data_IF_439745077728
#
_entry.id   IF_439745077728
#
_cell.length_a   1.000
_cell.length_b   1.000
_cell.length_c   1.000
_cell.angle_alpha   90.00
_cell.angle_beta   90.00
_cell.angle_gamma   90.00
#
_symmetry.space_group_name_H-M   'P 1'
#
loop_
_entity.id
_entity.type
_entity.pdbx_description
1 polymer ?
#
# COMPACT_ATOMS: atom_id res chain seq x y z
N UNK A 1 -12.52 -74.83 3.10
CA UNK A 1 -12.54 -74.67 3.92
C UNK A 1 -11.42 -74.18 4.63
N UNK A 2 -10.13 -74.36 4.73
CA UNK A 2 -8.72 -74.10 5.04
C UNK A 2 -8.17 -72.79 4.88
N UNK A 3 -8.51 -72.63 4.02
CA UNK A 3 -8.68 -71.12 3.11
C UNK A 3 -9.07 -69.91 3.48
N UNK A 4 -10.08 -70.27 4.60
CA UNK A 4 -11.12 -68.51 4.47
C UNK A 4 -10.39 -68.51 5.82
N UNK A 5 -9.94 -69.14 6.94
CA UNK A 5 -9.39 -68.98 8.02
C UNK A 5 -8.45 -68.52 8.03
N UNK A 6 -7.14 -69.01 7.39
CA UNK A 6 -6.23 -68.01 7.10
C UNK A 6 -6.27 -66.82 6.82
N UNK A 7 -7.49 -66.46 5.46
CA UNK A 7 -7.24 -64.84 4.85
C UNK A 7 -8.13 -64.26 6.44
N UNK A 8 -9.30 -64.70 7.27
CA UNK A 8 -9.53 -63.67 8.56
C UNK A 8 -8.62 -63.90 9.43
N UNK A 9 -7.58 -64.42 9.26
CA UNK A 9 -6.30 -64.33 10.80
C UNK A 9 -5.43 -63.11 10.20
N UNK A 10 -5.00 -63.20 8.73
CA UNK A 10 -4.13 -62.26 8.20
C UNK A 10 -5.19 -60.95 8.16
N UNK A 11 -6.14 -60.58 7.65
CA UNK A 11 -7.09 -59.24 8.30
C UNK A 11 -6.86 -59.01 9.56
N UNK A 12 -6.87 -60.12 10.75
CA UNK A 12 -7.38 -59.81 11.86
C UNK A 12 -5.92 -59.24 12.86
N UNK A 13 -4.84 -59.62 12.19
CA UNK A 13 -3.50 -59.30 12.40
C UNK A 13 -3.57 -57.69 12.23
N UNK A 14 -3.90 -57.41 10.67
CA UNK A 14 -3.74 -56.32 10.06
C UNK A 14 -4.46 -55.33 10.63
N UNK A 15 -5.57 -55.47 10.76
CA UNK A 15 -6.79 -54.24 11.68
C UNK A 15 -6.23 -54.11 13.12
N UNK A 16 -5.91 -55.29 13.83
CA UNK A 16 -5.11 -54.99 15.23
C UNK A 16 -3.60 -53.80 14.99
N UNK A 17 -3.29 -54.34 14.00
CA UNK A 17 -1.78 -53.53 13.96
C UNK A 17 -2.46 -51.99 13.39
N UNK A 18 -2.82 -51.95 12.68
CA UNK A 18 -3.52 -50.98 12.73
C UNK A 18 -4.09 -49.83 13.46
N UNK A 19 -4.79 -50.36 14.41
CA UNK A 19 -5.52 -49.99 15.42
C UNK A 19 -4.33 -49.68 16.58
N UNK A 20 -3.58 -50.03 16.62
CA UNK A 20 -2.25 -50.11 17.38
C UNK A 20 -1.30 -48.86 17.15
N UNK A 21 -1.12 -48.57 15.93
CA UNK A 21 -0.62 -47.79 14.94
C UNK A 21 -1.71 -46.15 15.58
N UNK A 22 -2.70 -46.55 15.27
CA UNK A 22 -3.81 -45.37 15.54
C UNK A 22 -3.78 -44.97 16.65
N UNK A 23 -3.80 -45.78 17.67
CA UNK A 23 -3.59 -45.92 19.14
C UNK A 23 -2.41 -44.67 20.05
N UNK A 24 -1.57 -45.18 19.09
CA UNK A 24 -0.17 -44.80 19.39
C UNK A 24 -0.44 -43.37 18.75
N UNK A 25 -0.22 -42.92 17.76
CA UNK A 25 -0.73 -41.55 16.70
C UNK A 25 -1.39 -40.62 17.88
N UNK A 26 -2.79 -40.93 18.20
CA UNK A 26 -3.50 -40.39 19.29
C UNK A 26 -2.87 -40.05 20.32
N UNK A 27 -2.10 -41.27 21.07
CA UNK A 27 -1.51 -41.01 22.60
C UNK A 27 -0.23 -39.47 22.08
N UNK A 28 0.37 -39.89 20.97
CA UNK A 28 1.16 -39.41 20.90
C UNK A 28 1.39 -37.62 20.47
N UNK A 29 0.04 -37.31 19.73
CA UNK A 29 -0.63 -36.00 19.05
C UNK A 29 -1.21 -35.73 20.84
N UNK A 30 -1.78 -36.28 21.84
CA UNK A 30 -2.43 -35.78 23.07
C UNK A 30 -1.32 -35.31 24.18
N UNK A 31 0.25 -36.02 24.03
CA UNK A 31 1.29 -35.51 24.37
C UNK A 31 2.17 -34.55 23.90
N UNK A 32 2.34 -34.72 22.46
CA UNK A 32 3.29 -33.66 22.18
C UNK A 32 2.49 -32.09 21.94
N UNK A 33 1.25 -32.30 22.07
CA UNK A 33 0.22 -31.16 22.39
C UNK A 33 0.96 -30.19 23.63
N UNK A 34 1.35 -30.80 24.80
CA UNK A 34 1.33 -30.21 25.92
C UNK A 34 3.08 -29.60 26.08
N UNK A 35 3.55 -30.03 25.47
CA UNK A 35 5.34 -29.67 26.08
C UNK A 35 5.79 -28.61 25.30
N UNK A 36 5.48 -28.44 23.57
CA UNK A 36 5.93 -27.38 23.38
C UNK A 36 4.90 -25.80 21.97
N UNK A 37 3.54 -25.99 22.58
CA UNK A 37 2.91 -25.20 22.38
C UNK A 37 2.01 -24.96 23.56
N UNK A 38 2.01 -24.05 24.49
CA UNK A 38 0.75 -23.99 25.69
C UNK A 38 -0.36 -23.45 25.10
N UNK A 39 -0.90 -23.99 24.31
CA UNK A 39 -2.57 -23.85 24.39
C UNK A 39 -3.03 -24.96 23.70
N UNK A 40 -4.12 -25.49 23.58
CA UNK A 40 -4.82 -26.64 23.85
C UNK A 40 -5.68 -26.64 21.92
N UNK A 41 -5.55 -25.62 21.40
CA UNK A 41 -6.33 -25.41 19.98
C UNK A 41 -5.21 -24.60 19.28
N UNK A 42 -4.96 -25.61 18.02
CA UNK A 42 -3.74 -24.35 17.02
C UNK A 42 -4.82 -23.43 16.34
N UNK A 43 -6.32 -24.02 16.42
CA UNK A 43 -6.93 -22.77 15.72
C UNK A 43 -7.19 -21.74 16.89
N UNK A 44 -6.83 -21.83 18.05
CA UNK A 44 -7.06 -20.80 19.12
C UNK A 44 -5.67 -19.99 18.54
N UNK A 45 -4.52 -20.85 18.59
CA UNK A 45 -2.98 -20.29 18.44
C UNK A 45 -2.90 -19.39 17.18
N UNK A 46 -3.47 -19.56 16.28
CA UNK A 46 -3.54 -19.30 14.76
C UNK A 46 -4.48 -17.94 15.05
N UNK A 47 -5.77 -17.74 15.53
CA UNK A 47 -6.35 -16.83 15.50
C UNK A 47 -6.08 -15.56 16.74
N UNK A 48 -4.99 -15.87 17.56
CA UNK A 48 -4.80 -14.91 18.55
C UNK A 48 -3.07 -14.56 17.97
N UNK A 49 -2.24 -15.86 17.31
CA UNK A 49 -1.17 -14.60 16.65
C UNK A 49 -1.83 -13.79 15.51
N UNK A 50 -3.28 -14.02 14.88
CA UNK A 50 -3.46 -13.07 13.84
C UNK A 50 -4.26 -12.37 14.22
N UNK A 51 -4.75 -12.12 15.53
CA UNK A 51 -5.49 -11.02 16.64
C UNK A 51 -4.05 -10.28 17.14
N UNK A 52 -2.90 -10.64 17.36
CA UNK A 52 -1.58 -9.94 17.95
C UNK A 52 -1.16 -9.05 16.91
N UNK A 53 -1.47 -10.04 15.60
CA UNK A 53 -0.63 -9.36 14.19
C UNK A 53 -1.51 -8.07 13.83
N UNK A 54 -2.74 -8.29 13.85
CA UNK A 54 -4.02 -7.18 13.60
C UNK A 54 -3.66 -6.29 14.48
N UNK A 55 -3.40 -5.96 15.71
CA UNK A 55 -2.97 -4.95 16.92
C UNK A 55 -1.71 -4.47 16.74
N UNK A 56 -0.60 -5.21 16.02
CA UNK A 56 0.71 -4.46 16.23
C UNK A 56 0.99 -3.86 14.90
N UNK A 57 1.29 -2.43 14.98
CA UNK A 57 1.55 -1.59 14.47
C UNK A 57 2.49 -2.38 13.35
N UNK A 58 2.45 -2.00 11.71
CA UNK A 58 3.69 -2.61 10.64
C UNK A 58 4.53 -1.97 10.77
N UNK A 59 5.93 -1.86 11.54
CA UNK A 59 7.22 -0.99 11.42
C UNK A 59 7.77 -0.82 10.03
N UNK A 60 7.93 0.43 9.93
CA UNK A 60 8.52 1.07 8.46
C UNK A 60 9.97 1.62 8.86
N UNK A 61 10.37 1.88 7.46
CA UNK A 61 11.55 2.16 7.03
C UNK A 61 11.63 3.63 7.56
N UNK A 62 12.52 4.04 8.76
CA UNK A 62 12.77 5.74 9.15
C UNK A 62 14.00 5.69 8.58
N UNK A 63 13.91 6.71 7.28
CA UNK A 63 15.59 7.52 7.07
C UNK A 63 15.82 8.79 7.04
N UNK A 64 14.77 9.11 7.98
CA UNK A 64 14.58 10.58 7.94
C UNK A 64 16.06 11.17 8.05
N UNK A 65 16.58 10.83 9.10
CA UNK A 65 17.89 11.12 9.43
C UNK A 65 18.80 11.78 8.71
N UNK A 66 18.99 10.43 7.67
CA UNK A 66 19.79 10.65 6.55
C UNK A 66 19.28 11.61 5.05
N UNK A 67 18.50 11.67 4.97
CA UNK A 67 17.18 12.26 3.60
C UNK A 67 17.03 13.92 3.99
N UNK A 68 16.40 13.78 5.70
CA UNK A 68 15.76 15.14 5.60
C UNK A 68 16.68 16.39 5.38
N UNK A 69 17.56 16.10 5.96
CA UNK A 69 19.11 17.42 5.59
C UNK A 69 19.65 17.46 4.06
N UNK A 70 19.28 16.49 3.01
CA UNK A 70 19.25 16.47 2.03
C UNK A 70 18.19 17.21 1.76
N UNK A 71 17.34 16.73 1.39
CA UNK A 71 16.10 17.22 1.42
C UNK A 71 15.94 19.01 1.37
N UNK A 72 16.47 18.99 2.44
CA UNK A 72 16.28 20.38 3.58
C UNK A 72 17.17 21.48 2.38
N UNK A 73 18.78 20.87 2.40
CA UNK A 73 19.92 21.36 1.66
C UNK A 73 19.18 21.57 -0.18
N UNK A 74 18.44 20.83 -0.34
CA UNK A 74 18.32 20.84 -1.75
C UNK A 74 16.95 21.45 -2.38
N UNK A 75 16.07 21.82 -1.04
CA UNK A 75 15.30 22.74 -1.43
C UNK A 75 14.94 23.34 -0.16
N UNK A 76 15.47 24.65 0.32
CA UNK A 76 15.27 25.15 1.83
C UNK A 76 14.18 25.90 2.16
N UNK A 77 13.33 26.23 1.17
CA UNK A 77 12.08 26.63 0.99
C UNK A 77 11.23 25.74 1.54
N UNK A 78 11.52 24.62 1.42
CA UNK A 78 10.48 23.45 1.96
C UNK A 78 10.22 22.69 3.09
N UNK A 79 9.27 23.08 3.85
CA UNK A 79 9.23 22.39 5.08
C UNK A 79 8.91 20.57 5.09
N UNK A 80 9.49 20.02 5.52
CA UNK A 80 9.30 18.59 5.53
C UNK A 80 7.92 18.27 6.49
N UNK A 81 7.81 19.34 7.03
CA UNK A 81 5.98 18.56 7.70
C UNK A 81 4.86 18.90 6.33
N UNK A 82 5.15 19.70 5.63
CA UNK A 82 4.41 19.55 4.60
C UNK A 82 3.92 18.52 3.24
N UNK A 83 5.12 18.00 3.55
CA UNK A 83 4.92 16.32 2.71
C UNK A 83 3.93 15.49 2.93
N UNK A 84 4.36 15.48 4.86
CA UNK A 84 3.72 14.77 5.44
C UNK A 84 2.52 14.97 5.27
N UNK A 85 1.93 15.56 5.60
CA UNK A 85 0.55 16.54 5.47
C UNK A 85 0.03 15.82 4.55
N UNK A 86 0.38 16.49 3.28
CA UNK A 86 0.15 15.92 2.03
C UNK A 86 -0.38 14.79 2.09
N UNK A 87 0.92 13.75 2.09
CA UNK A 87 0.84 12.23 1.97
C UNK A 87 -0.60 11.60 3.17
N UNK A 88 -0.49 12.32 4.56
CA UNK A 88 -1.70 11.96 5.26
C UNK A 88 -2.86 12.25 4.60
N UNK A 89 -3.00 13.81 4.33
CA UNK A 89 -3.98 13.85 3.51
C UNK A 89 -4.63 13.26 2.74
N UNK A 90 -4.02 12.89 1.55
CA UNK A 90 -3.94 11.72 0.12
C UNK A 90 -4.53 10.50 0.70
N UNK A 91 -3.76 9.81 2.02
CA UNK A 91 -4.14 8.49 2.00
C UNK A 91 -5.79 8.60 2.83
N UNK A 92 -5.88 9.22 3.55
CA UNK A 92 -6.95 9.71 4.02
C UNK A 92 -8.54 9.79 3.19
N UNK A 93 -7.74 10.65 1.95
CA UNK A 93 -9.06 11.33 0.78
C UNK A 93 -9.09 9.86 -0.05
N UNK A 94 -7.87 9.30 -0.76
CA UNK A 94 -7.48 7.71 -1.50
C UNK A 94 -8.96 6.67 -0.54
N UNK A 95 -8.82 6.30 0.78
CA UNK A 95 -9.72 5.70 1.32
C UNK A 95 -11.10 5.76 1.19
N UNK A 96 -11.37 7.77 2.12
CA UNK A 96 -12.66 7.89 1.13
C UNK A 96 -13.26 7.55 0.27
N UNK A 97 -12.21 8.09 -1.50
CA UNK A 97 -12.75 7.79 -2.83
C UNK A 97 -12.81 6.04 -2.71
N UNK A 98 -12.55 5.35 -2.27
CA UNK A 98 -12.78 4.06 -2.26
C UNK A 98 -14.25 3.81 -1.73
N UNK A 99 -14.24 4.10 -0.24
CA UNK A 99 -15.89 3.97 0.81
C UNK A 99 -17.03 4.63 -0.30
N UNK A 100 -16.50 5.86 -1.01
CA UNK A 100 -18.02 6.59 -1.44
C UNK A 100 -17.95 6.12 -3.00
N UNK A 101 -17.19 5.60 -3.44
CA UNK A 101 -16.93 4.88 -4.89
C UNK A 101 -16.60 6.25 -5.97
N UNK A 102 -16.45 7.49 -5.23
CA UNK A 102 -16.42 8.11 -6.38
C UNK A 102 -15.17 8.98 -6.05
N UNK A 103 -14.70 9.72 -7.32
CA UNK A 103 -13.78 10.56 -6.87
C UNK A 103 -13.67 12.06 -6.43
N UNK A 104 -13.11 12.39 -5.75
CA UNK A 104 -12.64 13.82 -4.68
C UNK A 104 -11.69 14.69 -5.63
N UNK A 105 -12.15 15.55 -5.65
CA UNK A 105 -11.85 17.07 -6.71
C UNK A 105 -10.50 17.35 -5.52
N UNK A 106 -10.35 17.23 -4.55
CA UNK A 106 -9.06 17.01 -3.50
C UNK A 106 -7.83 16.22 -4.10
N UNK A 107 -8.37 15.50 -4.63
CA UNK A 107 -6.77 14.04 -5.39
C UNK A 107 -6.77 14.42 -6.64
N UNK A 108 -7.50 15.43 -7.48
CA UNK A 108 -6.71 16.18 -8.71
C UNK A 108 -5.61 17.16 -8.15
N UNK A 109 -5.88 17.95 -6.85
CA UNK A 109 -4.79 18.52 -6.74
C UNK A 109 -3.57 18.39 -6.31
N UNK A 110 -3.70 17.25 -5.57
CA UNK A 110 -2.77 16.85 -4.64
C UNK A 110 -2.06 15.83 -5.68
N UNK A 111 -2.78 15.12 -6.61
CA UNK A 111 -1.65 13.89 -7.53
C UNK A 111 -1.05 14.32 -8.92
N UNK A 112 -0.61 13.24 -9.84
CA UNK A 112 -0.59 13.19 -10.96
C UNK A 112 -1.43 12.67 -12.34
N UNK A 113 -1.52 12.93 -13.21
CA UNK A 113 -3.01 12.06 -13.99
C UNK A 113 -2.74 10.88 -13.88
N UNK A 114 -1.79 10.00 -13.61
CA UNK A 114 -0.93 8.85 -13.64
C UNK A 114 -2.25 8.01 -12.12
N UNK A 115 -1.28 8.37 -11.15
CA UNK A 115 -2.31 8.30 -9.98
C UNK A 115 -3.85 8.12 -9.69
N UNK A 116 -4.09 9.62 -10.36
CA UNK A 116 -5.82 9.82 -10.40
C UNK A 116 -6.41 8.50 -11.54
N UNK A 117 -5.94 8.35 -12.41
CA UNK A 117 -6.27 7.29 -13.48
C UNK A 117 -6.20 5.82 -12.89
N UNK A 118 -5.21 5.22 -12.29
CA UNK A 118 -5.48 3.93 -11.32
C UNK A 118 -6.16 4.12 -10.31
N UNK A 119 -6.38 5.39 -9.41
CA UNK A 119 -7.54 5.12 -8.61
C UNK A 119 -8.88 5.10 -9.18
N UNK A 120 -9.21 5.55 -10.08
CA UNK A 120 -10.24 5.35 -11.28
C UNK A 120 -10.71 3.79 -11.49
N UNK A 121 -9.69 3.36 -12.23
CA UNK A 121 -9.71 2.53 -12.53
C UNK A 121 -9.95 1.12 -10.88
N UNK A 122 -9.31 1.46 -10.09
CA UNK A 122 -9.45 0.51 -8.73
C UNK A 122 -11.32 0.88 -8.03
N UNK A 123 -11.48 2.00 -8.19
CA UNK A 123 -13.13 2.30 -7.80
C UNK A 123 -14.07 1.82 -8.96
N UNK A 124 -13.88 1.83 -10.03
CA UNK A 124 -14.71 1.00 -10.91
C UNK A 124 -14.75 -0.27 -10.82
N UNK A 125 -13.57 -1.35 -10.41
CA UNK A 125 -13.32 -2.26 -10.13
C UNK A 125 -14.32 -2.77 -9.76
N UNK A 126 -14.07 -2.25 -7.88
CA UNK A 126 -14.80 -2.66 -6.91
C UNK A 126 -16.26 -1.64 -7.42
N UNK A 127 -17.27 -0.85 -7.92
CA UNK A 127 -18.42 -0.70 -8.31
C UNK A 127 -18.60 -1.69 -9.28
N UNK A 128 -17.97 -2.41 -9.91
CA UNK A 128 -18.38 -3.62 -10.59
C UNK A 128 -18.40 -5.04 -10.53
N UNK A 129 -17.72 -5.04 -9.19
CA UNK A 129 -17.80 -6.24 -8.16
C UNK A 129 -19.11 -6.20 -7.10
N UNK A 130 -19.79 -4.89 -7.30
CA UNK A 130 -20.91 -4.99 -6.20
C UNK A 130 -20.34 -4.64 -4.79
N UNK A 131 -19.01 -4.72 -3.91
CA UNK A 131 -18.69 -5.16 -3.15
C UNK A 131 -18.60 -3.48 -2.55
N UNK A 132 -19.17 -2.91 -1.33
CA UNK A 132 -19.59 -1.71 -0.59
C UNK A 132 -18.17 -2.55 0.63
N UNK A 133 -17.40 -0.94 0.33
CA UNK A 133 -15.96 -1.13 1.60
C UNK A 133 -16.62 -0.40 2.64
N UNK A 134 -17.12 0.24 4.24
CA UNK A 134 -17.29 1.03 4.90
C UNK A 134 -16.31 1.00 5.79
N UNK A 135 -15.44 2.54 5.71
CA UNK A 135 -14.19 2.35 5.82
C UNK A 135 -14.36 3.49 7.70
N UNK A 136 -13.69 2.80 8.41
CA UNK A 136 -13.89 3.91 9.60
C UNK A 136 -12.98 3.98 10.62
N UNK A 137 -12.23 4.95 11.56
CA UNK A 137 -11.55 5.31 12.57
C UNK A 137 -10.25 5.06 11.12
N UNK A 138 -9.69 5.80 11.03
CA UNK A 138 -8.35 5.78 10.08
C UNK A 138 -7.31 6.32 11.22
N UNK A 139 -6.44 5.80 11.80
CA UNK A 139 -5.32 6.04 12.79
C UNK A 139 -4.22 6.27 11.88
N UNK A 140 -2.81 6.90 11.71
CA UNK A 140 -1.96 6.75 11.25
C UNK A 140 -0.94 6.80 12.72
N UNK A 141 -0.06 5.67 12.95
CA UNK A 141 0.95 4.97 13.24
C UNK A 141 2.35 5.56 13.53
N UNK A 142 2.70 5.62 12.00
CA UNK A 142 4.18 6.36 12.06
C UNK A 142 3.90 6.46 10.30
N UNK A 143 4.61 7.74 10.14
CA UNK A 143 5.01 8.22 8.83
C UNK A 143 6.80 8.58 8.74
N UNK A 144 7.11 8.28 7.73
CA UNK A 144 8.88 8.39 7.71
C UNK A 144 9.38 8.38 6.13
N UNK A 145 10.67 9.25 5.84
CA UNK A 145 11.18 9.08 4.65
C UNK A 145 11.90 7.79 4.37
N UNK A 146 11.62 7.05 3.77
CA UNK A 146 12.12 5.86 3.85
C UNK A 146 13.25 5.87 2.13
N UNK A 147 12.93 6.68 1.19
CA UNK A 147 14.11 7.10 0.57
C UNK A 147 14.03 8.83 -0.59
N UNK A 148 15.33 8.70 -0.73
CA UNK A 148 15.34 10.20 -1.65
C UNK A 148 15.96 9.83 -3.00
N UNK A 149 15.51 10.66 -3.90
CA UNK A 149 16.11 10.26 -5.01
C UNK A 149 15.98 11.90 -6.38
N UNK A 150 17.16 12.39 -6.57
CA UNK A 150 17.35 13.50 -7.20
C UNK A 150 17.98 13.29 -8.62
N UNK A 151 17.63 13.48 -9.74
CA UNK A 151 18.11 13.84 -10.79
C UNK A 151 17.95 15.37 -11.48
N UNK A 152 18.88 15.56 -12.35
CA UNK A 152 18.67 17.04 -12.76
C UNK A 152 17.15 17.50 -13.40
N UNK A 153 16.12 16.25 -14.01
CA UNK A 153 14.82 16.61 -13.93
C UNK A 153 13.79 16.88 -13.07
N UNK A 154 13.90 16.11 -12.24
CA UNK A 154 13.17 15.59 -10.85
C UNK A 154 13.53 15.75 -9.61
N UNK A 155 12.94 15.61 -8.93
CA UNK A 155 13.24 14.93 -7.06
C UNK A 155 12.30 14.19 -6.82
N UNK A 156 12.51 13.56 -6.04
CA UNK A 156 11.22 12.34 -5.81
C UNK A 156 11.72 11.33 -4.28
N UNK A 157 10.81 12.39 -3.50
CA UNK A 157 10.74 11.57 -1.79
C UNK A 157 10.00 10.73 -1.89
N UNK A 158 9.86 9.17 -1.50
CA UNK A 158 9.77 8.44 -0.74
C UNK A 158 9.03 8.35 0.46
N UNK A 159 7.81 8.11 0.95
CA UNK A 159 7.43 8.17 2.94
C UNK A 159 6.63 6.61 2.69
N UNK A 160 7.18 5.92 3.68
CA UNK A 160 6.63 4.74 4.33
C UNK A 160 5.66 4.99 5.38
N UNK A 161 4.24 4.81 5.68
CA UNK A 161 3.33 4.85 6.19
C UNK A 161 2.47 4.07 6.40
N UNK A 162 2.78 3.59 7.88
CA UNK A 162 1.99 2.10 8.82
C UNK A 162 0.72 3.13 9.14
N UNK A 163 -0.92 2.90 8.66
CA UNK A 163 -2.42 3.05 9.39
C UNK A 163 -2.71 1.83 9.35
N UNK A 164 -3.40 2.12 10.46
CA UNK A 164 -5.17 1.14 10.62
C UNK A 164 -6.13 1.93 10.25
N UNK A 165 -7.08 1.08 9.65
CA UNK A 165 -8.54 1.76 9.62
C UNK A 165 -9.32 0.24 9.95
N UNK A 166 -10.96 0.27 9.98
CA UNK A 166 -11.64 -0.08 10.68
C UNK A 166 -12.60 -0.74 9.10
N UNK A 167 -12.36 -1.51 8.77
CA UNK A 167 -13.70 -2.37 7.75
C UNK A 167 -14.93 -2.98 8.74
N UNK A 168 -14.95 -4.11 8.56
CA UNK A 168 -15.75 -5.20 9.60
C UNK A 168 -14.35 -5.70 10.10
N UNK A 169 -13.50 -5.48 10.29
CA UNK A 169 -12.66 -5.85 11.04
C UNK A 169 -11.33 -4.96 11.08
N UNK A 170 -10.53 -5.05 11.82
CA UNK A 170 -8.65 -4.24 12.01
C UNK A 170 -8.14 -4.75 11.23
N UNK A 171 -8.11 -3.28 10.10
CA UNK A 171 -6.92 -3.87 9.23
C UNK A 171 -5.33 -2.59 9.41
N UNK A 172 -4.92 -3.44 9.49
CA UNK A 172 -3.36 -2.90 9.59
C UNK A 172 -3.06 -2.62 8.11
N UNK A 173 -2.08 -2.18 7.58
CA UNK A 173 -1.90 -1.18 6.32
C UNK A 173 -0.07 -0.83 6.62
N UNK A 174 0.33 -1.35 5.20
CA UNK A 174 1.42 -0.46 4.97
C UNK A 174 1.60 0.42 3.87
N UNK A 175 1.89 1.27 3.54
CA UNK A 175 2.07 2.14 1.93
C UNK A 175 3.49 3.08 2.04
N UNK A 176 3.67 2.48 0.87
CA UNK A 176 5.00 3.69 0.15
C UNK A 176 4.49 4.33 -0.67
N UNK A 177 4.70 5.68 -0.34
CA UNK A 177 4.05 6.69 -1.19
C UNK A 177 5.05 7.63 -1.80
N UNK A 178 5.29 8.31 -3.25
CA UNK A 178 6.30 8.58 -3.79
C UNK A 178 5.66 10.21 -4.01
N UNK A 179 6.56 11.31 -3.78
CA UNK A 179 5.97 12.59 -4.02
C UNK A 179 7.09 13.21 -4.55
N UNK A 180 7.17 13.70 -6.01
CA UNK A 180 7.54 14.20 -7.01
C UNK A 180 7.48 15.77 -6.80
N UNK A 181 8.79 16.36 -6.98
CA UNK A 181 8.27 17.83 -7.55
C UNK A 181 8.49 18.10 -8.79
N UNK A 182 7.09 18.08 -9.42
CA UNK A 182 6.98 18.39 -10.95
C UNK A 182 6.73 19.85 -10.87
N UNK A 183 6.73 20.40 -12.48
CA UNK A 183 6.11 21.64 -12.91
C UNK A 183 4.27 21.56 -13.00
N UNK A 184 3.90 22.44 -12.47
CA UNK A 184 2.60 22.52 -11.95
C UNK A 184 1.69 22.68 -13.65
N UNK A 185 2.41 22.59 -14.85
CA UNK A 185 2.04 22.34 -16.26
C UNK A 185 2.57 21.44 -16.97
N UNK A 186 2.86 20.76 -16.19
CA UNK A 186 3.61 18.86 -16.94
C UNK A 186 2.38 18.31 -16.74
N UNK A 187 2.10 17.85 -17.89
CA UNK A 187 1.22 16.57 -17.73
C UNK A 187 2.05 15.16 -18.15
N UNK A 188 2.60 14.33 -17.27
CA UNK A 188 2.95 13.12 -16.98
C UNK A 188 2.68 12.46 -18.50
N UNK A 189 2.15 12.30 -19.51
CA UNK A 189 1.83 11.75 -20.14
C UNK A 189 2.53 12.43 -21.87
N UNK A 190 3.10 13.05 -21.09
CA UNK A 190 4.05 13.90 -22.40
C UNK A 190 4.98 14.98 -22.00
N UNK A 191 6.36 14.65 -21.47
CA UNK A 191 7.06 15.15 -21.22
C UNK A 191 7.67 16.44 -21.85
N UNK A 192 6.68 17.13 -22.00
CA UNK A 192 6.06 19.22 -22.63
C UNK A 192 5.52 19.31 -22.31
N UNK A 193 5.89 20.94 -21.90
CA UNK A 193 5.25 22.10 -21.89
C UNK A 193 3.96 22.48 -22.43
N UNK A 194 3.04 22.81 -22.36
CA UNK A 194 1.79 23.05 -22.95
C UNK A 194 1.27 24.66 -23.07
N UNK A 195 0.99 25.39 -23.98
CA UNK A 195 0.98 26.44 -23.74
C UNK A 195 -0.85 27.09 -23.24
N UNK A 196 -0.66 27.66 -21.98
CA UNK A 196 -1.97 27.94 -21.48
C UNK A 196 -3.52 28.25 -22.16
N UNK A 197 -2.74 29.17 -23.73
CA UNK A 197 -3.50 29.59 -24.38
C UNK A 197 -4.52 28.81 -25.21
N UNK A 198 -3.29 28.38 -25.85
CA UNK A 198 -4.32 26.96 -27.08
C UNK A 198 -4.00 26.07 -26.85
N UNK A 199 -3.34 25.10 -25.99
CA UNK A 199 -2.60 23.93 -25.84
C UNK A 199 -2.02 22.85 -26.51
N UNK A 200 -0.64 23.93 -27.19
CA UNK A 200 0.09 23.59 -28.08
C UNK A 200 1.38 23.45 -27.56
N UNK A 201 2.29 22.28 -27.70
CA UNK A 201 3.36 22.01 -26.91
C UNK A 201 4.47 23.36 -27.02
N UNK A 202 5.00 23.39 -25.84
CA UNK A 202 6.15 24.47 -25.85
C UNK A 202 7.83 23.96 -25.97
N UNK A 203 8.10 24.72 -26.92
CA UNK A 203 9.59 24.10 -26.30
C UNK A 203 10.30 24.66 -25.20
N UNK A 204 11.21 24.16 -24.80
CA UNK A 204 11.75 24.32 -23.26
C UNK A 204 12.62 25.53 -23.25
N UNK A 205 12.71 26.37 -24.38
CA UNK A 205 13.74 27.73 -24.39
C UNK A 205 13.39 28.53 -24.82
N UNK A 206 11.99 28.59 -25.48
CA UNK A 206 11.28 30.03 -25.76
C UNK A 206 10.39 30.54 -25.21
N UNK A 207 10.29 32.09 -24.95
CA UNK A 207 9.25 32.44 -24.27
C UNK A 207 8.26 33.09 -24.67
N UNK A 208 7.65 32.96 -26.28
CA UNK A 208 6.84 33.16 -26.93
C UNK A 208 6.32 31.76 -27.47
N UNK A 209 4.91 31.62 -27.69
CA UNK A 209 4.31 29.96 -28.22
C UNK A 209 4.55 30.46 -29.39
N UNK A 210 4.81 29.56 -30.42
CA UNK A 210 5.25 29.50 -31.83
C UNK A 210 4.42 29.10 -32.64
N UNK A 211 3.04 28.72 -32.29
CA UNK A 211 1.62 28.55 -32.70
C UNK A 211 0.90 29.56 -32.73
N UNK A 212 0.38 30.29 -31.74
CA UNK A 212 -0.14 31.54 -30.92
C UNK A 212 0.39 32.63 -30.85
N UNK A 213 1.42 32.96 -30.67
CA UNK A 213 1.94 34.55 -30.72
C UNK A 213 2.32 34.77 -29.22
N UNK A 214 1.52 33.71 -28.14
CA UNK A 214 1.33 34.46 -26.96
C UNK A 214 2.93 34.13 -26.10
N UNK A 215 2.87 35.57 -25.72
CA UNK A 215 4.10 35.38 -24.76
C UNK A 215 3.45 34.84 -23.47
N UNK A 216 4.61 33.78 -22.88
CA UNK A 216 4.06 33.47 -21.53
C UNK A 216 5.60 33.26 -20.81
N UNK A 217 5.26 34.34 -19.59
CA UNK A 217 5.80 34.33 -18.31
C UNK A 217 5.57 32.46 -17.98
N UNK A 218 7.10 31.78 -17.83
CA UNK A 218 6.67 30.29 -17.79
C UNK A 218 6.65 30.72 -15.76
N UNK A 219 5.46 30.56 -15.31
CA UNK A 219 5.03 30.09 -14.26
C UNK A 219 5.49 28.88 -13.77
N UNK A 220 6.98 28.16 -14.11
CA UNK A 220 7.65 26.91 -14.09
C UNK A 220 7.15 27.18 -12.24
N UNK A 221 6.48 26.57 -11.79
CA UNK A 221 5.70 26.76 -10.29
C UNK A 221 5.46 24.82 -9.85
N UNK A 222 7.30 24.97 -9.89
CA UNK A 222 7.31 23.78 -9.20
C UNK A 222 6.38 22.78 -8.01
N UNK A 223 5.92 22.03 -8.01
CA UNK A 223 4.95 22.15 -7.03
C UNK A 223 5.08 20.62 -6.68
N UNK A 224 4.51 19.91 -5.23
CA UNK A 224 5.20 18.38 -5.16
C UNK A 224 3.96 18.08 -5.13
N UNK A 225 3.89 17.00 -5.93
CA UNK A 225 2.43 16.17 -6.38
C UNK A 225 3.25 14.46 -5.93
N UNK A 226 1.77 14.19 -5.64
CA UNK A 226 1.95 12.30 -5.20
C UNK A 226 1.88 11.86 -6.63
N UNK A 227 3.09 11.59 -6.98
CA UNK A 227 3.49 10.72 -8.35
C UNK A 227 3.10 8.67 -8.53
N UNK A 228 3.00 8.40 -7.51
CA UNK A 228 2.90 6.93 -7.33
C UNK A 228 2.20 6.70 -5.68
N UNK A 229 1.40 5.82 -5.53
CA UNK A 229 1.55 4.97 -4.09
C UNK A 229 0.91 3.49 -4.42
N UNK A 230 1.54 2.61 -3.60
CA UNK A 230 1.86 1.06 -3.21
C UNK A 230 1.63 0.69 -1.85
N UNK A 231 0.75 -0.42 -1.59
CA UNK A 231 0.28 -1.29 -0.80
C UNK A 231 1.22 -2.49 -0.42
N UNK A 232 1.98 -2.24 0.61
CA UNK A 232 3.17 -3.28 1.02
C UNK A 232 2.29 -4.53 2.11
N UNK A 233 2.60 -5.28 1.41
CA UNK A 233 1.82 -6.60 2.39
C UNK A 233 3.07 -6.95 3.43
#
# INVERSE_FOLDING_TARGET
MKGLYVFLGIVGVIGVASFILYYKIRKKIRTFSKEVFGTVNIMEGLAKVQEEADNTPYSITNANRIYQPRIEKDFPDFHSNTLEEMVKKFLTTYLNCLESLKELSTIRKMCTSTVIESIKSEINDLKASGKRRKIDDIKFHAIAISGYVKTLEYATVRYQVALEYTEHKKIQSKYEVHCTYVFKDLDIKTFGLRCNHCGAPLETTSTTCEYCGTIFVRNIEKVWRISNYIRKI
#
